data_IF_505940566035
#
_entry.id   IF_505940566035
#
_cell.length_a   1.000
_cell.length_b   1.000
_cell.length_c   1.000
_cell.angle_alpha   90.00
_cell.angle_beta   90.00
_cell.angle_gamma   90.00
#
_symmetry.space_group_name_H-M   'P 1'
#
loop_
_entity.id
_entity.type
_entity.pdbx_description
1 polymer ?
#
# COMPACT_ATOMS: atom_id res chain seq x y z
N UNK A 1 -18.68 -9.15 -19.76
CA UNK A 1 -17.29 -8.48 -19.81
C UNK A 1 -17.35 -7.11 -18.66
N UNK A 2 -17.31 -7.42 -17.54
CA UNK A 2 -18.45 -6.45 -16.68
C UNK A 2 -17.83 -6.13 -15.53
N UNK A 3 -16.79 -6.82 -15.15
CA UNK A 3 -17.13 -6.80 -13.32
C UNK A 3 -15.60 -5.56 -13.44
N UNK A 4 -14.58 -6.00 -14.27
CA UNK A 4 -13.23 -5.15 -14.40
C UNK A 4 -12.90 -3.64 -13.91
N UNK A 5 -13.82 -3.15 -15.08
CA UNK A 5 -14.11 -1.62 -15.25
C UNK A 5 -14.62 -1.07 -13.93
N UNK A 6 -15.67 -2.16 -13.79
CA UNK A 6 -16.48 -1.75 -12.35
C UNK A 6 -15.68 -1.55 -10.83
N UNK A 7 -14.38 -2.31 -10.87
CA UNK A 7 -13.48 -2.50 -9.94
C UNK A 7 -12.69 -1.82 -10.15
N UNK A 8 -12.47 -0.92 -11.07
CA UNK A 8 -11.65 -0.42 -11.54
C UNK A 8 -12.06 1.00 -11.00
N UNK A 9 -13.44 1.52 -12.00
CA UNK A 9 -14.33 3.10 -11.32
C UNK A 9 -14.42 3.06 -9.81
N UNK A 10 -14.21 2.06 -9.39
CA UNK A 10 -14.70 2.29 -7.64
C UNK A 10 -13.56 2.42 -7.23
N UNK A 11 -12.27 1.79 -7.51
CA UNK A 11 -10.78 1.69 -7.21
C UNK A 11 -11.29 3.45 -6.83
N UNK A 12 -11.02 4.05 -8.14
CA UNK A 12 -11.19 5.42 -8.00
C UNK A 12 -11.46 6.56 -7.33
N UNK A 13 -12.87 6.23 -7.21
CA UNK A 13 -13.94 6.72 -6.14
C UNK A 13 -13.84 6.54 -5.04
N UNK A 14 -13.16 5.54 -4.21
CA UNK A 14 -12.94 5.50 -3.35
C UNK A 14 -11.60 6.06 -2.39
N UNK A 15 -10.45 6.21 -3.77
CA UNK A 15 -9.69 6.90 -3.36
C UNK A 15 -9.59 8.22 -3.49
N UNK A 16 -11.39 9.14 -4.59
CA UNK A 16 -11.51 10.06 -4.33
C UNK A 16 -12.01 10.81 -2.74
N UNK A 17 -13.04 9.19 -1.94
CA UNK A 17 -13.31 9.45 -0.92
C UNK A 17 -12.55 9.45 0.10
N UNK A 18 -11.79 8.76 -0.11
CA UNK A 18 -10.59 8.54 1.13
C UNK A 18 -9.63 10.36 0.78
N UNK A 19 -9.21 10.83 -0.04
CA UNK A 19 -8.94 11.70 0.32
C UNK A 19 -9.73 12.94 0.45
N UNK A 20 -10.65 13.02 0.42
CA UNK A 20 -11.68 14.15 0.80
C UNK A 20 -11.93 13.69 2.52
N UNK A 21 -12.01 12.26 2.65
CA UNK A 21 -11.75 12.19 4.56
C UNK A 21 -10.60 12.34 4.96
N UNK A 22 -9.39 12.47 4.58
CA UNK A 22 -8.12 12.72 4.73
C UNK A 22 -8.03 14.34 5.13
N UNK A 23 -8.71 15.70 4.68
CA UNK A 23 -8.53 16.58 4.43
C UNK A 23 -9.62 17.13 5.46
N UNK A 24 -10.32 16.80 5.84
CA UNK A 24 -11.26 17.01 7.44
C UNK A 24 -10.72 15.95 8.26
N UNK A 25 -9.52 15.51 7.92
CA UNK A 25 -9.06 14.60 9.63
C UNK A 25 -9.52 13.24 10.42
N UNK A 26 -10.80 13.19 8.89
CA UNK A 26 -11.55 11.59 9.76
C UNK A 26 -10.71 10.27 9.33
N UNK A 27 -9.90 10.34 9.91
CA UNK A 27 -8.63 9.23 8.99
C UNK A 27 -9.07 8.13 9.67
N UNK A 28 -10.16 7.36 9.95
CA UNK A 28 -10.68 5.92 10.35
C UNK A 28 -11.46 5.69 9.20
N UNK A 29 -12.54 6.74 9.20
CA UNK A 29 -12.95 6.29 7.91
C UNK A 29 -12.18 6.08 6.44
N UNK A 30 -11.25 7.49 6.53
CA UNK A 30 -10.21 7.33 5.17
C UNK A 30 -9.95 6.09 5.23
N UNK A 31 -8.81 5.01 6.09
CA UNK A 31 -8.00 3.56 6.19
C UNK A 31 -8.99 2.85 6.08
N UNK A 32 -10.64 2.79 6.03
CA UNK A 32 -11.25 2.32 5.54
C UNK A 32 -11.61 2.41 3.84
N UNK A 33 -11.91 3.42 3.32
CA UNK A 33 -11.57 3.78 1.86
C UNK A 33 -10.73 3.30 1.00
N UNK A 34 -9.60 4.19 1.99
CA UNK A 34 -8.13 3.21 1.12
C UNK A 34 -8.49 2.03 0.65
N UNK A 35 -8.33 0.98 2.42
CA UNK A 35 -8.64 -0.19 1.73
C UNK A 35 -9.24 -0.92 0.73
N UNK A 36 -10.68 -0.43 0.49
CA UNK A 36 -11.42 -1.00 -0.67
C UNK A 36 -10.22 -0.67 -1.82
N UNK A 37 -10.39 0.91 -2.00
CA UNK A 37 -9.20 1.00 -3.33
C UNK A 37 -8.49 0.30 -3.51
N UNK A 38 -7.51 0.12 -2.46
CA UNK A 38 -6.19 -0.83 -2.59
C UNK A 38 -6.55 -2.03 -3.33
N UNK A 39 -7.69 -3.05 -2.42
CA UNK A 39 -7.88 -4.49 -2.92
C UNK A 39 -8.18 -4.42 -4.09
N UNK A 40 -9.50 -3.23 -4.61
CA UNK A 40 -9.96 -3.06 -6.03
C UNK A 40 -8.79 -2.46 -7.29
N UNK A 41 -7.52 -2.03 -6.75
CA UNK A 41 -6.85 -2.18 -7.69
C UNK A 41 -6.04 -3.36 -7.78
N UNK A 42 -6.13 -3.89 -6.72
CA UNK A 42 -5.20 -5.31 -6.91
C UNK A 42 -6.13 -6.35 -7.48
N UNK A 43 -7.71 -6.29 -7.51
CA UNK A 43 -8.64 -7.50 -8.10
C UNK A 43 -8.37 -6.87 -9.67
N UNK A 44 -7.88 -5.33 -10.02
CA UNK A 44 -7.62 -5.15 -11.49
C UNK A 44 -6.16 -5.28 -12.08
N UNK A 45 -5.27 -5.57 -11.65
CA UNK A 45 -3.81 -5.38 -12.17
C UNK A 45 -3.76 -6.77 -13.25
N UNK A 46 -4.66 -7.54 -13.31
CA UNK A 46 -4.46 -8.49 -14.09
C UNK A 46 -5.04 -8.83 -15.20
N UNK A 47 -5.78 -7.01 -15.69
CA UNK A 47 -6.51 -6.66 -16.86
C UNK A 47 -5.19 -6.19 -17.64
N UNK A 48 -4.98 -6.63 -18.80
CA UNK A 48 -3.55 -6.10 -19.74
C UNK A 48 -3.83 -4.71 -19.85
N UNK A 49 -4.80 -4.26 -20.05
CA UNK A 49 -5.10 -2.32 -20.73
C UNK A 49 -5.22 -1.70 -19.13
N UNK A 50 -5.56 -2.49 -18.22
CA UNK A 50 -6.13 -1.35 -16.73
C UNK A 50 -4.66 -1.82 -15.64
N UNK A 51 -4.06 -2.73 -15.97
CA UNK A 51 -3.04 -2.87 -15.47
C UNK A 51 -1.65 -2.05 -14.57
N UNK A 52 -1.32 -1.03 -15.72
CA UNK A 52 -0.48 0.24 -15.21
C UNK A 52 -1.38 0.97 -14.05
N UNK A 53 -2.52 1.45 -14.59
CA UNK A 53 -3.11 2.02 -13.95
C UNK A 53 -3.65 2.09 -12.22
N UNK A 54 -4.04 0.68 -12.14
CA UNK A 54 -4.11 -0.37 -11.22
C UNK A 54 -3.12 -0.58 -10.11
N UNK A 55 -1.69 -0.82 -10.93
CA UNK A 55 -0.64 -0.41 -10.15
C UNK A 55 -0.06 0.66 -9.37
N UNK A 56 -0.41 1.97 -9.95
CA UNK A 56 -0.24 3.10 -9.56
C UNK A 56 -1.21 3.28 -8.21
N UNK A 57 -2.37 3.14 -8.46
CA UNK A 57 -3.61 3.71 -7.71
C UNK A 57 -3.32 2.44 -6.89
N UNK A 58 -2.83 1.10 -6.71
CA UNK A 58 -2.59 0.17 -5.47
C UNK A 58 -1.42 1.07 -4.93
N UNK A 59 -0.53 1.51 -5.41
CA UNK A 59 0.81 2.31 -4.71
C UNK A 59 0.56 3.65 -4.39
N UNK A 60 0.00 4.70 -4.84
CA UNK A 60 -0.91 5.45 -4.08
C UNK A 60 -1.54 5.07 -2.80
N UNK A 61 -2.82 3.81 -2.53
CA UNK A 61 -3.18 3.90 -2.00
C UNK A 61 -2.68 3.27 -0.53
N UNK A 62 -1.41 2.63 -0.92
CA UNK A 62 -0.27 2.09 -0.05
C UNK A 62 -0.02 3.08 0.68
N UNK A 63 0.64 4.59 -0.06
CA UNK A 63 1.27 5.37 0.20
C UNK A 63 0.75 5.84 1.50
N UNK A 64 -0.70 6.41 1.06
CA UNK A 64 -1.70 6.92 2.11
C UNK A 64 -1.97 6.38 3.53
N UNK A 65 -2.20 5.11 3.13
CA UNK A 65 -2.53 4.69 4.24
C UNK A 65 -1.51 4.17 5.68
N UNK A 66 -0.44 4.22 4.84
CA UNK A 66 1.06 4.17 5.57
C UNK A 66 1.23 5.58 6.27
N UNK A 67 1.06 6.56 5.59
CA UNK A 67 0.97 8.01 6.28
C UNK A 67 -0.01 8.06 7.61
N UNK A 68 -1.73 7.93 7.28
CA UNK A 68 -2.51 8.07 7.98
C UNK A 68 -2.32 6.79 9.17
N UNK A 69 -1.94 5.54 9.44
CA UNK A 69 -1.21 4.84 10.14
C UNK A 69 -0.32 6.16 10.76
N UNK A 70 0.75 5.57 10.27
CA UNK A 70 1.79 6.93 11.36
C UNK A 70 1.43 8.07 12.03
N UNK A 71 0.08 8.78 11.07
CA UNK A 71 -0.59 10.09 11.85
C UNK A 71 -1.35 9.98 13.25
N UNK A 72 -1.70 8.63 13.12
CA UNK A 72 -2.47 7.82 14.20
C UNK A 72 -1.21 6.99 15.32
N UNK A 73 -0.35 7.32 15.07
CA UNK A 73 0.63 6.48 16.15
C UNK A 73 0.94 5.08 15.93
N UNK A 74 0.26 4.60 15.14
CA UNK A 74 0.11 2.80 14.93
C UNK A 74 1.43 2.61 13.94
N UNK A 75 2.37 2.86 14.50
CA UNK A 75 3.53 2.77 13.73
C UNK A 75 4.01 0.91 12.94
N UNK A 76 3.80 0.08 14.05
CA UNK A 76 3.76 -1.33 13.58
C UNK A 76 2.87 -1.74 12.03
N UNK A 77 1.94 -1.22 12.38
CA UNK A 77 0.87 -1.49 11.04
C UNK A 77 1.35 -0.86 10.06
N UNK A 78 2.02 0.30 9.93
CA UNK A 78 2.97 1.24 9.14
C UNK A 78 3.60 0.75 8.23
N UNK A 79 4.31 -0.41 9.16
CA UNK A 79 5.59 -1.12 8.96
C UNK A 79 5.25 -2.13 8.11
N UNK A 80 4.19 -2.99 8.68
CA UNK A 80 3.70 -4.24 8.00
C UNK A 80 3.08 -3.98 6.56
N UNK A 81 1.82 -2.87 6.85
CA UNK A 81 1.78 -2.54 5.53
C UNK A 81 2.62 -2.16 4.52
N UNK A 82 3.71 -1.39 4.37
CA UNK A 82 5.08 -1.47 3.62
C UNK A 82 5.79 -2.92 3.31
N UNK A 83 6.29 -3.09 3.61
CA UNK A 83 6.61 -4.67 3.59
C UNK A 83 5.37 -5.88 2.50
N UNK A 84 4.15 -5.92 2.93
CA UNK A 84 3.44 -6.09 2.16
C UNK A 84 3.10 -5.78 0.65
N UNK A 85 3.27 -4.15 1.11
CA UNK A 85 3.00 -3.51 -0.47
C UNK A 85 4.23 -3.23 -0.79
N UNK A 86 5.10 -3.77 -0.48
CA UNK A 86 6.60 -4.42 -1.47
C UNK A 86 6.29 -5.29 -2.20
N UNK A 87 6.05 -6.46 -1.46
CA UNK A 87 6.28 -7.89 -1.80
C UNK A 87 5.46 -7.82 -2.78
N UNK A 88 4.01 -7.61 -2.83
CA UNK A 88 3.26 -7.69 -3.87
C UNK A 88 3.55 -6.89 -5.01
N UNK A 89 4.12 -5.28 -5.03
CA UNK A 89 4.98 -4.61 -6.45
C UNK A 89 5.92 -5.38 -6.74
N UNK A 90 7.49 -6.29 -6.10
CA UNK A 90 7.89 -7.00 -6.53
C UNK A 90 7.10 -8.51 -7.05
N UNK A 91 6.35 -8.92 -6.41
CA UNK A 91 5.44 -9.73 -6.86
C UNK A 91 5.05 -10.07 -8.72
N UNK A 92 4.63 -8.76 -8.99
CA UNK A 92 3.80 -7.86 -10.35
C UNK A 92 5.46 -7.87 -11.11
N UNK A 93 6.36 -7.09 -10.79
CA UNK A 93 7.62 -6.77 -11.50
C UNK A 93 8.15 -8.18 -11.71
N UNK A 94 8.09 -9.35 -10.73
CA UNK A 94 8.49 -10.76 -11.40
C UNK A 94 7.46 -11.53 -12.77
N UNK A 95 6.13 -11.08 -12.72
CA UNK A 95 5.26 -11.83 -13.37
C UNK A 95 4.56 -11.44 -14.78
N UNK A 96 4.78 -9.86 -14.69
CA UNK A 96 4.64 -9.33 -15.37
C UNK A 96 5.44 -10.00 -17.23
N UNK A 97 4.62 -9.42 -18.18
CA UNK A 97 5.33 -9.87 -19.23
C UNK A 97 5.89 -9.53 -19.86
N UNK A 98 5.42 -7.70 -19.84
CA UNK A 98 6.03 -6.80 -20.71
C UNK A 98 7.02 -5.90 -19.72
N UNK A 99 8.05 -5.48 -21.01
CA UNK A 99 9.15 -4.14 -19.91
C UNK A 99 8.58 -3.65 -19.27
N UNK A 100 7.47 -2.59 -19.93
CA UNK A 100 6.82 -0.94 -19.47
C UNK A 100 6.36 -1.52 -18.13
N UNK A 101 5.49 -2.71 -17.95
CA UNK A 101 4.60 -2.80 -16.85
C UNK A 101 6.01 -3.26 -15.32
N UNK A 102 6.68 -4.04 -15.96
CA UNK A 102 7.76 -4.41 -14.67
C UNK A 102 8.86 -2.82 -14.39
N UNK A 103 8.76 -2.26 -15.28
CA UNK A 103 9.52 -0.78 -15.01
C UNK A 103 8.83 0.08 -14.15
N UNK A 104 7.79 0.23 -14.03
CA UNK A 104 6.62 0.78 -13.45
C UNK A 104 6.20 0.37 -12.10
N UNK A 105 6.44 -1.06 -11.98
CA UNK A 105 6.30 -1.82 -10.38
C UNK A 105 7.86 -1.37 -9.72
N UNK A 106 8.76 -1.81 -10.41
CA UNK A 106 9.95 -0.73 -10.31
C UNK A 106 10.15 0.32 -9.56
N UNK A 107 9.20 1.30 -10.58
CA UNK A 107 9.45 2.61 -9.95
C UNK A 107 8.26 2.80 -9.01
N UNK A 108 7.69 2.31 -8.38
CA UNK A 108 6.56 2.17 -7.97
C UNK A 108 7.06 1.85 -6.35
N UNK A 109 7.97 0.60 -6.41
CA UNK A 109 8.37 -0.23 -5.70
C UNK A 109 9.64 1.00 -4.77
N UNK A 110 10.31 1.76 -5.59
CA UNK A 110 11.40 2.52 -4.86
C UNK A 110 10.43 3.76 -4.62
N UNK A 111 9.12 4.06 -5.18
CA UNK A 111 8.45 4.99 -4.34
C UNK A 111 8.00 5.18 -3.00
N UNK A 112 7.36 4.04 -2.79
CA UNK A 112 6.61 3.29 -1.61
C UNK A 112 7.95 3.37 -1.03
N UNK A 113 9.49 2.97 -0.84
CA UNK A 113 10.63 2.76 0.24
C UNK A 113 10.92 3.75 0.52
N UNK A 114 10.98 4.87 -0.59
CA UNK A 114 11.49 6.27 -0.64
C UNK A 114 10.81 7.02 0.34
N UNK A 115 9.18 7.05 -0.26
CA UNK A 115 8.33 7.79 0.19
C UNK A 115 7.72 7.85 1.93
N UNK A 116 7.91 6.15 2.12
CA UNK A 116 7.96 6.04 3.46
C UNK A 116 8.87 5.40 4.18
N UNK A 117 9.90 6.24 4.18
CA UNK A 117 11.07 5.59 4.82
C UNK A 117 11.13 6.09 6.48
N UNK A 118 10.54 6.58 6.81
CA UNK A 118 9.61 7.19 8.19
C UNK A 118 8.99 5.80 9.38
N UNK A 119 8.24 5.04 8.42
CA UNK A 119 8.01 3.73 8.83
C UNK A 119 8.66 2.79 9.04
N UNK A 120 9.50 3.00 7.98
CA UNK A 120 10.50 1.56 8.22
C UNK A 120 11.52 1.80 9.26
N UNK A 121 12.04 3.49 9.58
CA UNK A 121 13.17 2.94 10.72
C UNK A 121 12.13 2.95 11.48
N UNK A 122 11.35 3.51 12.50
CA UNK A 122 10.68 3.28 13.60
C UNK A 122 10.01 2.07 13.90
N UNK A 123 9.65 1.06 12.67
CA UNK A 123 9.11 -0.20 12.26
C UNK A 123 10.14 -1.07 12.96
N UNK A 124 11.38 -0.71 12.15
CA UNK A 124 12.35 -1.50 12.21
C UNK A 124 12.89 -1.90 14.33
N UNK A 125 13.14 -0.74 14.51
CA UNK A 125 13.35 -0.42 15.91
C UNK A 125 12.34 -1.28 16.97
N UNK A 126 11.19 -0.92 16.68
CA UNK A 126 10.36 -1.52 17.85
C UNK A 126 10.46 -3.02 17.21
N UNK A 127 10.51 -3.40 15.77
CA UNK A 127 10.44 -5.12 15.81
C UNK A 127 12.08 -5.52 16.54
N UNK A 128 12.81 -4.98 16.59
CA UNK A 128 14.04 -5.19 17.33
C UNK A 128 13.70 -5.56 18.90
N UNK A 129 13.30 -4.35 19.32
CA UNK A 129 12.57 -4.09 20.61
C UNK A 129 11.66 -5.68 21.14
N UNK A 130 11.05 -5.93 20.33
CA UNK A 130 9.90 -7.06 20.81
C UNK A 130 10.97 -8.22 20.57
N UNK A 131 11.84 -8.26 19.74
CA UNK A 131 12.61 -9.74 19.25
C UNK A 131 14.20 -9.43 20.43
N UNK A 132 14.19 -8.70 21.07
CA UNK A 132 15.10 -8.61 22.17
C UNK A 132 14.45 -8.67 23.95
N UNK A 133 13.11 -8.04 23.48
CA UNK A 133 11.89 -8.45 24.87
C UNK A 133 11.61 -10.09 25.20
N UNK A 134 12.03 -10.57 23.79
CA UNK A 134 10.98 -12.30 24.30
C UNK A 134 12.16 -12.70 24.66
N UNK A 135 13.98 -12.64 24.36
CA UNK A 135 15.08 -12.73 24.52
C UNK A 135 15.21 -12.86 26.20
N UNK A 136 15.01 -11.72 26.96
CA UNK A 136 14.89 -12.09 28.12
C UNK A 136 13.94 -12.14 28.87
N UNK A 137 12.79 -12.76 28.84
CA UNK A 137 11.86 -13.40 29.65
C UNK A 137 11.96 -14.69 29.42
N UNK A 138 13.14 -15.26 28.46
CA UNK A 138 13.33 -17.35 28.44
C UNK A 138 14.91 -17.19 29.19
N UNK A 139 15.38 -16.04 29.78
CA UNK A 139 16.10 -16.43 30.90
C UNK A 139 16.07 -15.97 32.65
#
# INVERSE_FOLDING_TARGET
>A
MTNTYKSYFNSQQQLKTATSLLNRKDYESAVFSLRQARESAQDVSNDPVLAGNAIQNYTTCSILLIATHIRRHQTLPAYELQQESIEQLRRWQKTSTTEPLKQLCRYCCQLLITGCQHSRCLGHCLQQLEESGYAQEQT
#
